data_IF_879235285645
#
_entry.id   IF_879235285645
#
_cell.length_a   1.000
_cell.length_b   1.000
_cell.length_c   1.000
_cell.angle_alpha   90.00
_cell.angle_beta   90.00
_cell.angle_gamma   90.00
#
_symmetry.space_group_name_H-M   'P 1'
#
loop_
_entity.id
_entity.type
_entity.pdbx_description
1 polymer ?
#
# COMPACT_ATOMS: atom_id res chain seq x y z
N UNK A 1 2.21 -9.55 -16.97
CA UNK A 1 0.44 -9.43 -16.44
C UNK A 1 0.58 -7.84 -16.59
N UNK A 2 1.00 -7.42 -15.10
CA UNK A 2 0.98 -5.94 -14.36
C UNK A 2 1.14 -4.65 -15.36
N UNK A 3 1.81 -4.75 -16.17
CA UNK A 3 2.06 -3.99 -16.94
C UNK A 3 1.13 -3.72 -18.33
N UNK A 4 0.79 -4.91 -18.33
CA UNK A 4 -0.36 -4.70 -20.07
C UNK A 4 -1.34 -4.08 -19.95
N UNK A 5 -1.56 -3.40 -20.65
CA UNK A 5 -2.94 -2.26 -21.09
C UNK A 5 -2.68 -0.61 -20.70
N UNK A 6 -1.81 -0.91 -19.44
CA UNK A 6 -1.06 0.49 -19.02
C UNK A 6 -0.80 1.82 -19.92
N UNK A 7 -1.61 2.97 -19.29
CA UNK A 7 -2.01 3.73 -20.60
C UNK A 7 -2.84 3.55 -21.58
N UNK A 8 -3.24 2.69 -22.00
CA UNK A 8 -4.07 2.60 -23.10
C UNK A 8 -5.43 2.92 -22.74
N UNK A 9 -6.31 2.51 -21.79
CA UNK A 9 -7.46 3.09 -21.37
C UNK A 9 -7.49 4.63 -20.42
N UNK A 10 -8.73 4.79 -20.30
CA UNK A 10 -8.69 6.16 -19.34
C UNK A 10 -9.01 5.82 -18.47
N UNK A 11 -8.88 6.40 -16.95
CA UNK A 11 -9.62 6.25 -15.95
C UNK A 11 -10.89 6.17 -15.37
N UNK A 12 -10.89 5.09 -14.71
CA UNK A 12 -12.41 4.61 -14.38
C UNK A 12 -13.07 5.99 -13.85
N UNK A 13 -14.60 6.55 -13.63
CA UNK A 13 -15.12 7.08 -13.24
C UNK A 13 -15.06 7.23 -11.79
N UNK A 14 -15.09 8.03 -10.91
CA UNK A 14 -14.88 8.24 -9.50
C UNK A 14 -13.70 7.80 -8.94
N UNK A 15 -12.65 6.88 -8.74
CA UNK A 15 -11.81 6.13 -8.03
C UNK A 15 -10.58 6.85 -8.49
N UNK A 16 -9.61 6.08 -9.76
CA UNK A 16 -9.03 6.08 -10.30
C UNK A 16 -9.07 7.81 -10.82
N UNK A 17 -10.03 8.24 -11.49
CA UNK A 17 -10.00 9.92 -12.42
C UNK A 17 -9.95 10.59 -10.65
N UNK A 18 -10.60 10.40 -9.90
CA UNK A 18 -10.29 11.37 -8.54
C UNK A 18 -8.77 11.43 -8.05
N UNK A 19 -8.51 10.50 -7.99
CA UNK A 19 -6.97 10.50 -7.44
C UNK A 19 -6.34 11.22 -8.39
N UNK A 20 -6.23 10.77 -9.77
CA UNK A 20 -5.39 11.06 -10.92
C UNK A 20 -5.56 12.93 -10.85
N UNK A 21 -6.65 13.41 -11.07
CA UNK A 21 -6.92 14.39 -10.68
C UNK A 21 -6.45 15.59 -9.83
N UNK A 22 -6.77 15.23 -8.39
CA UNK A 22 -5.87 15.52 -7.05
C UNK A 22 -4.41 15.63 -7.33
N UNK A 23 -3.92 14.90 -7.82
CA UNK A 23 -2.35 14.05 -8.35
C UNK A 23 -2.22 15.26 -9.33
N UNK A 24 -2.79 15.46 -10.21
CA UNK A 24 -2.48 16.65 -11.25
C UNK A 24 -2.52 17.95 -10.75
N UNK A 25 -3.75 18.63 -9.59
CA UNK A 25 -3.52 19.73 -9.54
C UNK A 25 -2.51 19.86 -8.01
N UNK A 26 -1.80 18.89 -7.12
CA UNK A 26 -0.61 19.19 -6.79
C UNK A 26 0.08 19.42 -7.43
N UNK A 27 0.55 18.88 -8.87
CA UNK A 27 1.54 19.69 -10.12
C UNK A 27 1.52 20.42 -10.45
N UNK A 28 -0.12 21.17 -10.68
CA UNK A 28 -0.13 22.29 -11.15
C UNK A 28 0.19 23.40 -10.51
N UNK A 29 -0.66 23.34 -9.11
CA UNK A 29 -1.21 24.45 -8.54
C UNK A 29 0.71 24.26 -6.57
N UNK A 30 1.14 23.31 -7.22
CA UNK A 30 1.88 23.21 -5.47
C UNK A 30 1.91 22.72 -4.29
N UNK A 31 0.57 22.39 -4.04
CA UNK A 31 -0.13 22.14 -3.14
C UNK A 31 0.50 20.89 -2.40
N UNK A 32 1.24 20.37 -2.22
CA UNK A 32 1.94 18.84 -2.23
C UNK A 32 1.11 18.59 -0.32
N UNK A 33 0.70 18.76 0.21
CA UNK A 33 0.29 18.54 1.80
C UNK A 33 -1.33 18.09 1.71
N UNK A 34 -2.18 19.19 1.30
CA UNK A 34 -3.62 18.97 1.20
C UNK A 34 -4.64 18.87 -0.27
N UNK A 35 -5.00 17.61 -0.47
CA UNK A 35 -5.81 17.68 -1.63
C UNK A 35 -6.82 18.51 -2.02
N UNK A 36 -6.76 18.84 -2.94
CA UNK A 36 -7.99 19.76 -3.47
C UNK A 36 -9.00 19.42 -4.39
N UNK A 37 -10.16 20.07 -4.21
CA UNK A 37 -10.82 19.68 -5.21
C UNK A 37 -11.73 20.80 -6.02
N UNK A 38 -11.15 21.34 -7.10
CA UNK A 38 -11.90 23.03 -7.35
C UNK A 38 -11.56 23.73 -6.80
N UNK A 39 -10.58 23.84 -6.31
CA UNK A 39 -9.91 24.89 -5.70
C UNK A 39 -10.67 25.06 -4.27
N UNK A 40 -11.18 23.94 -3.66
CA UNK A 40 -11.61 23.79 -2.17
C UNK A 40 -10.66 22.66 -1.50
N UNK A 41 -10.38 22.71 -0.62
CA UNK A 41 -9.71 22.01 0.48
C UNK A 41 -10.67 20.35 0.48
N UNK A 42 -10.21 19.00 0.35
CA UNK A 42 -10.32 17.96 0.68
C UNK A 42 -9.91 17.31 2.20
N UNK A 43 -10.92 17.46 2.52
CA UNK A 43 -10.16 17.05 4.16
C UNK A 43 -11.25 15.35 4.80
N UNK A 44 -11.77 14.76 4.02
CA UNK A 44 -12.53 13.71 4.10
C UNK A 44 -11.48 12.35 3.50
N UNK A 45 -10.18 12.57 3.18
CA UNK A 45 -9.17 11.73 2.68
C UNK A 45 -7.35 12.45 2.87
N UNK A 46 -6.93 11.07 3.01
CA UNK A 46 -5.48 11.45 3.10
C UNK A 46 -4.85 11.67 1.64
N UNK A 47 -3.53 12.49 1.18
CA UNK A 47 -2.90 12.82 0.53
C UNK A 47 -2.10 11.76 -0.07
N UNK A 48 -2.34 10.53 0.69
CA UNK A 48 -0.92 9.57 0.40
C UNK A 48 -0.85 9.03 -0.80
N UNK A 49 -2.03 8.61 -1.53
CA UNK A 49 -2.04 7.90 -2.87
C UNK A 49 -1.87 8.83 -3.95
N UNK A 50 -2.24 10.34 -4.26
CA UNK A 50 -2.30 11.57 -4.29
C UNK A 50 -0.88 11.84 -4.81
N UNK A 51 -0.24 12.09 -3.79
CA UNK A 51 1.48 12.39 -3.42
C UNK A 51 2.21 11.53 -4.74
N UNK A 52 2.19 10.01 -4.34
CA UNK A 52 2.92 9.23 -4.77
C UNK A 52 2.09 9.08 -6.37
N UNK A 53 1.30 9.60 -6.72
CA UNK A 53 1.08 9.53 -8.07
C UNK A 53 2.13 10.72 -8.83
N UNK A 54 1.67 11.74 -8.11
CA UNK A 54 1.94 13.11 -8.09
C UNK A 54 3.57 13.33 -8.46
N UNK A 55 4.55 11.95 -7.73
CA UNK A 55 5.39 12.10 -7.71
C UNK A 55 6.03 11.25 -8.58
N UNK A 56 5.06 10.00 -9.00
CA UNK A 56 5.55 9.32 -10.25
C UNK A 56 5.80 10.19 -11.66
N UNK A 57 4.56 11.37 -11.86
CA UNK A 57 4.25 12.09 -13.42
C UNK A 57 5.40 12.94 -13.13
N UNK A 58 5.94 13.41 -11.39
CA UNK A 58 7.26 14.74 -12.07
C UNK A 58 8.06 14.22 -12.33
N UNK A 59 8.30 12.84 -11.65
CA UNK A 59 10.20 12.53 -12.85
C UNK A 59 9.78 11.51 -13.56
N UNK A 60 8.68 11.26 -14.42
CA UNK A 60 8.77 10.22 -15.54
C UNK A 60 7.90 11.33 -16.65
N UNK A 61 7.06 12.23 -16.49
CA UNK A 61 6.53 13.03 -17.17
C UNK A 61 5.32 12.76 -16.57
N UNK A 62 4.03 14.03 -17.25
CA UNK A 62 3.00 13.65 -17.17
C UNK A 62 1.76 12.89 -17.88
N UNK A 63 1.84 11.84 -17.34
CA UNK A 63 1.05 10.70 -18.82
C UNK A 63 0.17 9.65 -17.64
N UNK A 64 -0.73 9.06 -18.34
CA UNK A 64 -1.57 7.97 -17.12
C UNK A 64 -0.43 6.77 -17.22
N UNK A 65 -0.13 6.28 -17.62
CA UNK A 65 1.02 5.56 -17.57
C UNK A 65 1.81 5.24 -15.94
N UNK A 66 1.94 6.44 -15.98
CA UNK A 66 2.95 6.97 -14.39
C UNK A 66 2.18 7.10 -13.19
N UNK A 67 1.26 7.24 -13.79
CA UNK A 67 -0.15 7.48 -12.41
C UNK A 67 -0.33 5.79 -11.77
N UNK A 68 0.00 4.98 -12.86
CA UNK A 68 -0.17 3.44 -12.47
C UNK A 68 1.03 3.07 -11.57
N UNK A 69 2.06 3.56 -11.68
CA UNK A 69 3.48 3.03 -11.63
C UNK A 69 3.46 2.82 -9.53
N UNK A 70 2.96 3.69 -9.21
CA UNK A 70 2.99 3.55 -7.51
C UNK A 70 2.06 2.40 -7.01
N UNK A 71 0.94 2.18 -7.88
CA UNK A 71 0.13 0.77 -7.69
C UNK A 71 0.88 -0.61 -8.05
N UNK A 72 1.61 -0.71 -9.06
CA UNK A 72 2.49 -1.71 -9.57
C UNK A 72 3.07 -2.19 -8.38
N UNK A 73 3.93 -1.05 -8.45
CA UNK A 73 5.00 -1.05 -7.44
C UNK A 73 4.60 -1.92 -5.98
N UNK A 74 3.57 -1.50 -5.36
CA UNK A 74 3.17 -1.54 -4.49
C UNK A 74 2.48 -3.61 -4.26
N UNK A 75 1.94 -3.96 -5.66
CA UNK A 75 1.39 -5.01 -5.76
C UNK A 75 2.54 -5.57 -6.00
N UNK A 76 3.84 -5.56 -6.67
CA UNK A 76 4.80 -6.31 -6.52
C UNK A 76 5.71 -6.69 -5.33
N UNK A 77 5.51 -5.96 -4.51
CA UNK A 77 6.14 -5.55 -3.20
C UNK A 77 4.88 -6.80 -2.35
N UNK A 78 4.13 -6.47 -3.03
CA UNK A 78 3.01 -7.35 -1.77
C UNK A 78 3.24 -9.15 -1.83
N UNK A 79 3.91 -8.73 -3.40
CA UNK A 79 4.00 -10.86 -3.93
C UNK A 79 5.32 -10.95 -3.22
N UNK A 80 5.90 -9.83 -3.12
CA UNK A 80 7.54 -10.46 -2.52
C UNK A 80 7.38 -10.66 -1.11
N UNK A 81 6.59 -9.81 -0.40
CA UNK A 81 6.62 -9.79 1.32
C UNK A 81 5.70 -11.01 1.43
N UNK A 82 4.27 -11.56 0.78
CA UNK A 82 3.70 -12.65 1.15
C UNK A 82 4.59 -13.46 0.84
N UNK A 83 5.44 -14.01 0.26
CA UNK A 83 6.70 -14.68 -0.05
C UNK A 83 7.03 -15.02 1.56
N UNK A 84 7.87 -13.69 1.40
CA UNK A 84 8.66 -13.87 2.67
C UNK A 84 8.02 -14.14 4.61
N UNK A 85 6.99 -13.54 4.03
CA UNK A 85 5.59 -14.12 5.35
C UNK A 85 5.48 -15.41 5.59
N UNK A 86 5.08 -15.81 4.21
CA UNK A 86 4.95 -17.74 4.57
C UNK A 86 6.59 -18.46 5.09
N UNK A 87 7.44 -17.68 4.48
CA UNK A 87 9.37 -18.47 4.66
C UNK A 87 9.32 -18.45 6.32
N UNK A 88 8.74 -17.49 6.97
CA UNK A 88 8.73 -16.90 8.69
C UNK A 88 7.88 -17.56 9.27
N UNK A 89 6.47 -17.91 8.86
CA UNK A 89 5.31 -18.39 9.89
C UNK A 89 5.40 -19.67 9.27
N UNK A 90 5.43 -20.36 8.25
CA UNK A 90 5.17 -21.54 8.14
C UNK A 90 6.25 -22.33 7.14
N UNK A 91 6.61 -22.72 6.41
CA UNK A 91 8.00 -23.27 5.97
C UNK A 91 8.76 -22.12 5.00
N UNK A 92 9.91 -23.03 4.71
CA UNK A 92 10.62 -22.20 3.46
C UNK A 92 10.33 -22.69 1.95
N UNK A 93 9.81 -24.63 2.31
CA UNK A 93 9.86 -25.23 1.20
C UNK A 93 8.60 -24.95 0.24
N UNK A 94 7.61 -24.39 0.62
CA UNK A 94 6.38 -24.14 -0.01
C UNK A 94 6.20 -22.46 -0.32
N UNK A 95 7.12 -21.88 0.06
CA UNK A 95 7.05 -20.75 0.31
C UNK A 95 6.41 -19.31 -1.03
N UNK A 96 6.61 -20.06 -2.35
CA UNK A 96 5.80 -19.43 -2.93
C UNK A 96 4.50 -19.76 -3.52
N UNK A 97 3.86 -20.81 -2.95
CA UNK A 97 2.79 -21.33 -3.03
C UNK A 97 1.76 -20.13 -2.33
N UNK A 98 2.33 -19.14 -1.66
CA UNK A 98 1.58 -18.16 -1.18
C UNK A 98 1.22 -17.17 -1.57
N UNK A 99 2.05 -16.21 -2.25
CA UNK A 99 2.43 -15.40 -3.57
C UNK A 99 1.80 -15.82 -4.72
N UNK A 100 1.52 -17.02 -5.29
CA UNK A 100 1.09 -17.50 -6.35
C UNK A 100 -0.54 -17.92 -6.09
N UNK A 101 -1.19 -18.21 -4.89
CA UNK A 101 -2.76 -18.38 -4.57
C UNK A 101 -2.94 -16.80 -4.72
N UNK A 102 -2.16 -15.52 -4.28
CA UNK A 102 -2.41 -14.03 -4.12
C UNK A 102 -2.49 -13.68 -5.43
N UNK A 103 -2.10 -14.02 -6.58
CA UNK A 103 -1.42 -13.53 -7.88
C UNK A 103 -2.40 -13.97 -8.53
N UNK A 104 -2.93 -15.16 -8.32
CA UNK A 104 -4.32 -15.85 -9.05
C UNK A 104 -5.75 -15.44 -8.55
N UNK A 105 -5.77 -14.81 -7.02
CA UNK A 105 -7.18 -13.95 -7.06
C UNK A 105 -7.88 -12.86 -7.42
N UNK A 106 -8.96 -12.70 -8.23
CA UNK A 106 -9.50 -11.49 -9.10
C UNK A 106 -9.30 -10.23 -8.53
N UNK A 107 -9.38 -10.08 -6.90
CA UNK A 107 -9.41 -8.82 -6.17
C UNK A 107 -7.69 -8.51 -6.10
N UNK A 108 -6.96 -9.32 -5.94
CA UNK A 108 -5.47 -8.50 -6.45
C UNK A 108 -5.43 -8.05 -7.84
N UNK A 109 -5.59 -9.69 -8.65
CA UNK A 109 -5.38 -8.77 -10.23
C UNK A 109 -6.27 -7.72 -10.58
N UNK A 110 -7.28 -7.25 -9.99
CA UNK A 110 -7.93 -6.55 -10.29
C UNK A 110 -7.46 -5.01 -10.16
N UNK A 111 -7.41 -5.10 -8.58
CA UNK A 111 -6.71 -3.63 -7.97
C UNK A 111 -5.49 -3.50 -8.20
N UNK A 112 -4.66 -4.18 -8.75
CA UNK A 112 -3.11 -4.34 -9.22
C UNK A 112 -3.30 -3.28 -10.34
N UNK A 113 -4.15 -3.38 -11.01
CA UNK A 113 -4.64 -2.58 -12.40
C UNK A 113 -4.74 -1.43 -12.35
N UNK A 114 -5.30 -0.84 -11.46
CA UNK A 114 -6.29 0.62 -10.57
C UNK A 114 -5.25 1.23 -10.35
N UNK A 115 -5.39 2.09 -10.03
CA UNK A 115 -4.84 3.60 -9.70
C UNK A 115 -5.76 4.26 -8.22
N UNK A 116 -5.55 3.23 -7.41
CA UNK A 116 -6.40 3.05 -6.45
C UNK A 116 -5.53 2.96 -5.25
N UNK A 117 -6.06 3.19 -3.83
CA UNK A 117 -5.58 3.41 -2.69
C UNK A 117 -5.16 1.49 -2.23
N UNK A 118 -6.37 0.77 -2.71
CA UNK A 118 -6.54 -0.68 -1.86
C UNK A 118 -5.30 -1.00 -1.96
N UNK A 119 -4.50 -1.78 -3.22
CA UNK A 119 -2.99 -2.54 -2.86
C UNK A 119 -2.23 -1.76 -2.45
N UNK A 120 -2.04 -0.12 -2.11
CA UNK A 120 -0.94 0.34 -1.95
C UNK A 120 -1.09 0.48 -0.25
N UNK A 121 -2.45 0.12 0.15
CA UNK A 121 -2.61 0.13 1.84
C UNK A 121 -2.58 -1.03 2.04
N UNK A 122 -2.88 -2.57 1.11
CA UNK A 122 -2.69 -3.61 1.69
C UNK A 122 -1.35 -4.29 1.32
N UNK A 123 -0.42 -3.66 1.10
CA UNK A 123 1.23 -3.72 0.57
C UNK A 123 1.60 -3.31 2.15
N UNK A 124 1.36 -2.23 2.39
CA UNK A 124 1.88 -1.53 3.83
C UNK A 124 1.72 -2.50 4.50
N UNK A 125 0.08 -2.86 4.89
CA UNK A 125 -0.08 -3.44 5.85
C UNK A 125 0.70 -4.95 5.83
N UNK A 126 0.43 -5.31 4.90
CA UNK A 126 1.03 -6.39 5.28
C UNK A 126 2.93 -6.62 5.15
N UNK A 127 3.70 -5.49 4.83
CA UNK A 127 4.99 -5.66 4.81
C UNK A 127 5.27 -4.99 6.40
N UNK A 128 4.26 -4.13 7.13
CA UNK A 128 4.20 -3.93 8.78
C UNK A 128 3.52 -5.31 9.37
N UNK A 129 2.61 -6.43 8.73
CA UNK A 129 2.53 -7.51 9.44
C UNK A 129 3.90 -8.58 9.25
N UNK A 130 4.81 -8.29 8.22
CA UNK A 130 6.03 -8.95 8.17
C UNK A 130 7.12 -8.33 9.19
N UNK A 131 7.35 -7.49 9.35
CA UNK A 131 8.02 -6.63 10.65
C UNK A 131 7.58 -6.98 11.80
N UNK A 132 6.39 -6.80 12.25
CA UNK A 132 5.93 -7.75 13.57
C UNK A 132 5.78 -9.41 13.42
N UNK A 133 6.08 -10.08 12.66
CA UNK A 133 6.70 -11.73 12.17
C UNK A 133 8.56 -11.71 12.63
N UNK A 134 8.81 -10.72 12.19
CA UNK A 134 9.98 -10.51 13.00
C UNK A 134 10.42 -10.56 13.94
N UNK A 135 9.89 -9.79 14.99
CA UNK A 135 10.39 -9.40 16.24
C UNK A 135 10.27 -10.78 17.25
N UNK A 136 11.23 -11.43 17.52
CA UNK A 136 11.52 -12.38 17.88
C UNK A 136 12.10 -11.94 19.82
N UNK A 137 12.22 -10.53 19.89
CA UNK A 137 12.94 -10.59 21.02
C UNK A 137 12.94 -8.94 21.19
N UNK A 138 12.88 -8.26 22.31
CA UNK A 138 13.24 -6.75 22.81
C UNK A 138 14.53 -6.33 21.87
N UNK A 139 15.86 -7.16 21.69
CA UNK A 139 17.04 -6.65 20.86
C UNK A 139 16.20 -5.81 19.58
N UNK A 140 15.36 -6.75 18.96
CA UNK A 140 15.10 -6.68 17.52
C UNK A 140 14.32 -5.38 17.50
N UNK A 141 14.65 -4.01 18.18
CA UNK A 141 14.22 -2.57 18.07
C UNK A 141 13.67 -2.09 16.62
N UNK A 142 14.64 -2.62 15.79
CA UNK A 142 14.26 -2.18 14.53
C UNK A 142 13.31 -2.42 13.69
N UNK A 143 12.87 -3.94 14.15
CA UNK A 143 11.44 -4.84 13.75
C UNK A 143 10.27 -3.82 13.97
N UNK A 144 10.64 -2.99 15.11
CA UNK A 144 9.52 -2.37 16.17
C UNK A 144 9.39 -1.22 15.68
N UNK A 145 10.48 -0.74 15.42
CA UNK A 145 10.39 0.61 13.92
C UNK A 145 9.40 0.19 12.99
N UNK A 146 9.70 -0.38 12.21
CA UNK A 146 9.70 -0.15 10.67
C UNK A 146 8.42 -0.34 10.66
N UNK A 147 7.76 -1.34 11.91
CA UNK A 147 6.17 -1.79 11.87
C UNK A 147 5.26 -0.26 12.34
N UNK A 148 6.29 0.29 12.80
CA UNK A 148 5.61 1.89 13.50
C UNK A 148 5.68 2.48 11.98
N UNK A 149 6.21 2.27 11.02
CA UNK A 149 6.63 3.13 9.96
C UNK A 149 5.61 2.90 8.95
N UNK A 150 5.68 1.82 8.86
CA UNK A 150 4.85 1.07 7.76
C UNK A 150 3.28 1.30 8.07
N UNK A 151 3.12 1.24 9.34
CA UNK A 151 1.41 1.76 10.21
C UNK A 151 1.06 3.01 9.70
N UNK A 152 2.18 3.87 10.40
CA UNK A 152 1.82 5.35 10.12
C UNK A 152 1.81 5.35 8.50
N UNK A 153 2.63 5.00 7.53
CA UNK A 153 2.53 5.37 5.78
C UNK A 153 1.09 4.67 5.56
N UNK A 154 0.38 3.51 5.57
CA UNK A 154 -0.82 3.02 5.67
C UNK A 154 -1.83 3.90 6.37
N UNK A 155 -1.76 4.97 7.28
CA UNK A 155 -2.69 5.90 7.53
C UNK A 155 -2.57 6.75 6.69
N UNK A 156 -1.92 7.36 6.25
CA UNK A 156 -1.77 8.11 5.52
C UNK A 156 -2.00 7.81 3.90
N UNK A 157 -2.30 6.61 3.73
CA UNK A 157 -3.00 5.69 2.06
C UNK A 157 -4.83 6.09 2.58
N UNK A 158 -4.98 5.36 3.89
CA UNK A 158 -6.24 5.27 3.83
C UNK A 158 -6.74 5.55 5.38
N UNK A 159 -6.29 6.57 6.38
CA UNK A 159 -6.93 7.03 7.34
C UNK A 159 -7.02 5.73 8.68
N UNK A 160 -8.22 6.28 9.18
CA UNK A 160 -8.72 4.91 10.01
C UNK A 160 -9.14 3.78 9.66
N UNK A 161 -9.20 3.31 8.30
CA UNK A 161 -8.84 1.60 7.84
C UNK A 161 -8.09 0.80 8.21
N UNK A 162 -6.63 1.85 8.38
CA UNK A 162 -5.70 0.79 9.25
C UNK A 162 -6.04 0.43 10.82
N UNK A 163 -6.88 0.56 11.38
CA UNK A 163 -7.13 0.29 12.95
C UNK A 163 -7.69 -1.24 12.89
N UNK A 164 -8.22 -1.98 11.38
CA UNK A 164 -9.26 -3.08 11.15
C UNK A 164 -7.73 -4.02 11.36
N UNK A 165 -6.94 -3.74 10.68
CA UNK A 165 -5.92 -4.82 10.95
C UNK A 165 -5.20 -4.98 12.52
N UNK A 166 -4.77 -3.94 12.43
CA UNK A 166 -3.70 -3.78 14.17
C UNK A 166 -5.30 -3.93 14.88
N UNK A 167 -6.88 -4.39 15.35
CA UNK A 167 -7.61 -4.52 15.95
C UNK A 167 -7.52 -6.76 15.60
N UNK A 168 -7.44 -6.74 14.62
CA UNK A 168 -7.29 -8.18 14.14
C UNK A 168 -5.92 -9.32 14.47
N UNK A 169 -4.81 -8.24 15.23
CA UNK A 169 -4.10 -8.25 15.44
C UNK A 169 -3.75 -8.99 17.36
N UNK A 170 -4.98 -8.22 18.06
CA UNK A 170 -5.12 -8.34 19.47
C UNK A 170 -4.87 -9.35 20.06
N UNK A 171 -5.41 -10.52 19.17
CA UNK A 171 -6.00 -12.13 19.84
C UNK A 171 -4.27 -12.22 19.85
N UNK A 172 -3.53 -12.15 18.39
CA UNK A 172 -1.81 -12.60 18.65
C UNK A 172 -1.11 -12.17 19.49
N UNK A 173 -0.87 -10.48 19.59
CA UNK A 173 -0.50 -9.90 20.49
C UNK A 173 -0.58 -10.07 21.87
N UNK A 174 -1.79 -10.71 22.26
CA UNK A 174 -1.74 -11.06 24.01
C UNK A 174 -1.62 -12.46 23.71
N UNK A 175 -1.57 -13.55 23.26
CA UNK A 175 -0.87 -14.84 23.46
C UNK A 175 0.57 -14.59 23.33
N UNK A 176 1.20 -14.15 22.45
CA UNK A 176 2.59 -13.62 22.91
C UNK A 176 2.81 -12.47 23.95
N UNK A 177 2.18 -12.04 24.69
CA UNK A 177 2.86 -11.36 25.81
C UNK A 177 3.54 -11.48 26.17
N UNK A 178 3.92 -13.16 26.72
CA UNK A 178 5.06 -13.58 27.35
C UNK A 178 6.49 -13.34 26.50
N UNK A 179 6.56 -13.02 25.10
CA UNK A 179 7.13 -12.65 24.25
C UNK A 179 7.65 -11.18 23.96
N UNK A 180 7.22 -10.19 25.37
CA UNK A 180 7.33 -8.72 24.74
C UNK A 180 7.80 -8.67 26.59
N UNK A 181 7.29 -9.22 27.48
CA UNK A 181 8.11 -9.12 28.60
C UNK A 181 9.92 -9.45 28.88
#
# INVERSE_FOLDING_TARGET
>A
PLIFYFGKRSYIAFDEGFYALQARWILDKGNWTIPLWFDNYVLDRTIGLQFLIAKSQQIFGKNIFWAYLPTTIAAIIMLFITFKLHEELIDKKFAFVSPLILSTTYLWFDYSHLATQDIVFSSLVTTGLFSLAKIKSRKNSIYIFLFGVWIGLAFMIKTFLVFVPLLSLLPYLIIKKNFLL
#
